data_IF_707887295742
#
_entry.id   IF_707887295742
#
_cell.length_a   1.000
_cell.length_b   1.000
_cell.length_c   1.000
_cell.angle_alpha   90.00
_cell.angle_beta   90.00
_cell.angle_gamma   90.00
#
_symmetry.space_group_name_H-M   'P 1'
#
loop_
_entity.id
_entity.type
_entity.pdbx_description
1 polymer ?
#
# COMPACT_ATOMS: atom_id res chain seq x y z
N UNK A 1 -33.15 -36.36 -4.54
CA UNK A 1 -33.06 -35.14 -3.70
C UNK A 1 -31.67 -34.69 -4.07
N UNK A 2 -31.28 -33.05 -4.75
CA UNK A 2 -30.86 -32.43 -5.26
C UNK A 2 -30.29 -31.71 -3.73
N UNK A 3 -28.75 -31.78 -4.02
CA UNK A 3 -28.01 -31.11 -2.52
C UNK A 3 -27.87 -29.63 -3.01
N UNK A 4 -28.22 -28.92 -2.10
CA UNK A 4 -28.11 -27.04 -1.99
C UNK A 4 -26.21 -26.95 -2.80
N UNK A 5 -26.11 -25.76 -3.29
CA UNK A 5 -25.30 -25.39 -3.37
C UNK A 5 -23.86 -25.45 -2.27
N UNK A 6 -22.46 -26.03 -2.33
CA UNK A 6 -21.75 -26.55 -1.13
C UNK A 6 -21.25 -25.48 -0.38
N UNK A 7 -21.21 -24.01 -0.61
CA UNK A 7 -21.16 -22.71 -0.25
C UNK A 7 -21.98 -21.33 0.01
N UNK A 8 -22.13 -20.65 0.67
CA UNK A 8 -22.95 -19.37 0.97
C UNK A 8 -21.75 -18.37 0.34
N UNK A 9 -22.77 -17.10 -0.42
CA UNK A 9 -21.86 -15.79 -0.70
C UNK A 9 -22.82 -15.22 -0.40
N UNK A 10 -22.11 -13.95 -0.16
CA UNK A 10 -22.92 -12.63 0.10
C UNK A 10 -22.00 -11.64 -0.94
N UNK A 11 -22.96 -11.18 -1.68
CA UNK A 11 -22.91 -10.02 -2.56
C UNK A 11 -23.50 -9.08 -2.77
N UNK A 12 -23.55 -7.59 -2.95
CA UNK A 12 -23.91 -6.46 -2.91
C UNK A 12 -23.27 -5.28 -3.54
N UNK A 13 -23.70 -4.28 -4.19
CA UNK A 13 -23.11 -2.79 -4.69
C UNK A 13 -23.03 -2.04 -3.47
N UNK A 14 -21.43 -1.70 -3.59
CA UNK A 14 -21.89 -0.25 -2.20
C UNK A 14 -22.85 0.78 -2.99
N UNK A 15 -22.94 1.32 -1.65
CA UNK A 15 -23.75 2.71 -1.74
C UNK A 15 -23.20 3.71 -2.00
N UNK A 16 -23.31 4.59 -3.03
CA UNK A 16 -23.02 5.33 -3.44
C UNK A 16 -22.94 7.07 -2.86
N UNK A 17 -21.65 7.49 -2.89
CA UNK A 17 -21.81 8.72 -1.93
C UNK A 17 -21.48 10.16 -2.35
N UNK A 18 -22.22 11.15 -2.56
CA UNK A 18 -22.59 11.86 -3.06
C UNK A 18 -22.08 12.30 -4.40
N UNK A 19 -21.09 12.46 -5.26
CA UNK A 19 -20.61 12.47 -6.42
C UNK A 19 -19.53 11.06 -6.79
N UNK A 20 -19.44 10.24 -5.86
CA UNK A 20 -19.03 9.05 -5.83
C UNK A 20 -19.48 7.64 -6.10
N UNK A 21 -19.14 7.27 -7.03
CA UNK A 21 -19.75 5.32 -6.78
C UNK A 21 -18.66 4.17 -6.82
N UNK A 22 -19.29 3.50 -6.49
CA UNK A 22 -18.22 2.16 -7.06
C UNK A 22 -17.80 1.75 -8.29
N UNK A 23 -17.11 0.98 -8.20
CA UNK A 23 -16.41 0.36 -9.52
C UNK A 23 -17.31 -1.00 -10.51
N UNK A 24 -18.01 -1.80 -9.78
CA UNK A 24 -18.61 -2.57 -9.84
C UNK A 24 -19.17 -3.45 -8.01
N UNK A 25 -19.85 -4.84 -8.11
CA UNK A 25 -20.35 -4.91 -6.43
C UNK A 25 -19.23 -5.91 -6.20
N UNK A 26 -19.15 -6.36 -5.09
CA UNK A 26 -18.35 -6.83 -4.11
C UNK A 26 -19.33 -8.07 -4.02
N UNK A 27 -18.14 -8.95 -3.86
CA UNK A 27 -18.49 -10.36 -3.64
C UNK A 27 -17.55 -10.98 -2.30
N UNK A 28 -18.07 -11.60 -1.33
CA UNK A 28 -17.54 -12.37 -0.27
C UNK A 28 -18.27 -13.91 0.19
N UNK A 29 -17.29 -14.64 0.13
CA UNK A 29 -17.79 -15.86 0.43
C UNK A 29 -18.43 -16.05 1.96
N UNK A 30 -18.17 -17.61 2.47
CA UNK A 30 -19.36 -18.10 3.19
C UNK A 30 -18.80 -16.95 4.70
N UNK A 31 -20.12 -16.32 5.49
CA UNK A 31 -20.02 -16.03 6.88
C UNK A 31 -20.39 -15.06 7.31
N UNK A 32 -20.81 -14.46 6.31
CA UNK A 32 -21.59 -13.44 6.28
C UNK A 32 -22.82 -13.07 6.11
N UNK A 33 -24.15 -12.46 6.64
CA UNK A 33 -25.07 -12.70 6.24
C UNK A 33 -25.76 -10.82 6.39
N UNK A 34 -24.75 -9.80 6.52
CA UNK A 34 -25.01 -8.61 5.93
C UNK A 34 -23.31 -8.05 5.62
N UNK A 35 -23.66 -7.29 4.67
CA UNK A 35 -22.08 -6.45 4.54
C UNK A 35 -22.10 -5.36 4.67
N UNK A 36 -22.96 -4.29 5.54
CA UNK A 36 -23.02 -3.17 6.00
C UNK A 36 -22.13 -3.05 7.03
N UNK A 37 -20.89 -2.13 7.12
CA UNK A 37 -20.18 -2.10 8.35
C UNK A 37 -19.39 -3.42 8.58
N UNK A 38 -19.05 -4.09 7.61
CA UNK A 38 -18.02 -5.43 7.98
C UNK A 38 -16.88 -5.27 6.63
N UNK A 39 -16.75 -4.28 6.20
CA UNK A 39 -15.63 -3.84 4.62
C UNK A 39 -16.22 -2.97 4.25
N UNK A 40 -14.22 -2.03 4.14
CA UNK A 40 -14.63 -0.71 3.62
C UNK A 40 -14.53 -1.59 1.87
N UNK A 41 -15.02 -0.48 0.90
CA UNK A 41 -15.39 -0.83 -0.28
C UNK A 41 -14.57 0.71 -1.01
N UNK A 42 -13.81 1.07 -2.17
CA UNK A 42 -12.99 1.63 -2.46
C UNK A 42 -14.48 2.69 -3.75
N UNK A 43 -14.79 4.02 -3.13
CA UNK A 43 -16.21 4.73 -4.12
C UNK A 43 -15.08 5.37 -5.01
N UNK A 44 -15.09 5.87 -5.75
CA UNK A 44 -14.31 7.02 -6.60
C UNK A 44 -15.44 8.08 -7.64
N UNK A 45 -14.71 9.05 -7.80
CA UNK A 45 -15.65 10.12 -8.74
C UNK A 45 -14.68 10.63 -9.34
N UNK A 46 -15.32 11.90 -10.09
CA UNK A 46 -14.67 13.03 -10.70
C UNK A 46 -13.73 13.95 -9.53
N UNK A 47 -12.55 14.25 -9.63
CA UNK A 47 -12.42 15.39 -9.13
C UNK A 47 -12.46 16.98 -9.86
N UNK A 48 -12.72 17.55 -8.61
CA UNK A 48 -13.01 19.67 -8.84
C UNK A 48 -12.19 19.97 -10.28
N UNK A 49 -10.98 19.24 -10.67
CA UNK A 49 -9.73 19.72 -11.45
C UNK A 49 -9.50 18.63 -12.77
N UNK A 50 -10.69 17.47 -12.52
CA UNK A 50 -10.77 16.12 -13.78
C UNK A 50 -12.24 15.94 -13.86
N UNK A 51 -12.77 16.56 -15.31
CA UNK A 51 -14.49 15.80 -14.77
C UNK A 51 -14.56 14.60 -15.62
N UNK A 52 -13.54 14.15 -16.45
CA UNK A 52 -13.40 12.75 -16.93
C UNK A 52 -13.24 11.43 -16.71
N UNK A 53 -12.75 11.56 -15.14
CA UNK A 53 -11.81 10.25 -14.96
C UNK A 53 -13.00 9.10 -15.02
N UNK A 54 -14.28 9.27 -14.64
CA UNK A 54 -15.69 8.47 -14.89
C UNK A 54 -16.08 8.82 -15.54
N UNK A 55 -17.47 7.60 -16.06
CA UNK A 55 -18.41 7.98 -16.96
C UNK A 55 -19.62 6.81 -16.86
N UNK A 56 -20.71 7.08 -16.87
CA UNK A 56 -21.91 6.18 -16.06
C UNK A 56 -21.87 4.87 -17.48
N UNK A 57 -22.26 3.55 -17.46
CA UNK A 57 -22.57 2.56 -19.18
C UNK A 57 -23.33 3.31 -19.47
N UNK A 58 -23.38 2.74 -20.55
CA UNK A 58 -24.13 3.53 -21.88
C UNK A 58 -25.50 2.26 -21.97
N UNK A 59 -25.22 0.85 -20.64
CA UNK A 59 -26.14 -0.16 -20.88
C UNK A 59 -25.60 -0.88 -20.20
N UNK A 60 -26.05 -2.72 -20.10
CA UNK A 60 -26.00 -3.59 -19.68
C UNK A 60 -26.22 -5.05 -20.39
N UNK A 61 -24.68 -5.45 -20.14
CA UNK A 61 -25.17 -6.70 -21.04
C UNK A 61 -25.47 -8.37 -19.42
N UNK A 62 -26.67 -8.85 -19.66
CA UNK A 62 -27.14 -9.94 -18.76
C UNK A 62 -26.52 -11.07 -18.93
N UNK A 63 -25.81 -11.87 -17.96
CA UNK A 63 -24.78 -12.48 -17.10
C UNK A 63 -26.16 -13.98 -16.97
N UNK A 64 -26.64 -13.82 -15.68
CA UNK A 64 -26.81 -14.18 -15.10
C UNK A 64 -28.25 -14.57 -14.04
N UNK A 65 -28.83 -15.42 -13.83
CA UNK A 65 -29.95 -14.84 -12.57
C UNK A 65 -29.85 -16.06 -11.91
N UNK A 66 -30.71 -15.74 -10.68
CA UNK A 66 -31.18 -16.99 -10.02
C UNK A 66 -32.32 -18.08 -10.15
N UNK A 67 -32.74 -17.89 -10.93
CA UNK A 67 -34.20 -18.38 -11.68
C UNK A 67 -34.38 -19.75 -11.87
N UNK A 68 -35.19 -20.58 -11.02
CA UNK A 68 -35.22 -21.73 -11.26
C UNK A 68 -34.33 -22.21 -10.08
N UNK A 69 -33.58 -21.75 -9.32
CA UNK A 69 -32.71 -22.05 -8.10
C UNK A 69 -33.10 -22.44 -6.68
N UNK A 70 -32.55 -22.88 -5.62
CA UNK A 70 -32.62 -22.92 -4.30
C UNK A 70 -32.42 -21.74 -3.44
N UNK A 71 -31.67 -20.86 -4.12
CA UNK A 71 -31.68 -19.76 -3.39
C UNK A 71 -32.47 -19.02 -2.89
N UNK A 72 -32.44 -18.68 -1.63
CA UNK A 72 -33.27 -17.56 -0.49
C UNK A 72 -33.49 -16.18 -1.20
N UNK A 73 -32.86 -15.87 -2.15
CA UNK A 73 -33.18 -14.89 -3.03
C UNK A 73 -33.04 -14.75 -4.45
N UNK A 74 -34.15 -13.69 -4.53
CA UNK A 74 -33.93 -13.93 -6.18
C UNK A 74 -32.84 -12.91 -6.96
N UNK A 75 -31.86 -12.87 -7.68
CA UNK A 75 -30.52 -11.94 -8.20
C UNK A 75 -30.26 -12.23 -9.25
N UNK A 76 -29.67 -11.31 -10.00
CA UNK A 76 -29.31 -10.67 -11.55
C UNK A 76 -27.42 -10.69 -11.08
N UNK A 77 -27.09 -11.33 -12.59
CA UNK A 77 -25.67 -10.45 -12.63
C UNK A 77 -25.60 -9.65 -13.94
N UNK A 78 -25.07 -8.43 -13.94
CA UNK A 78 -25.15 -7.74 -15.38
C UNK A 78 -23.78 -7.33 -15.60
N UNK A 79 -22.96 -7.71 -16.67
CA UNK A 79 -21.41 -6.65 -16.81
C UNK A 79 -22.21 -5.12 -17.34
N UNK A 80 -21.86 -4.07 -17.36
CA UNK A 80 -22.05 -2.78 -17.48
C UNK A 80 -21.24 -2.66 -19.25
N UNK A 81 -21.77 -2.41 -20.03
CA UNK A 81 -21.35 -1.46 -21.48
C UNK A 81 -20.88 -0.28 -21.07
N UNK A 82 -19.11 -0.33 -20.93
CA UNK A 82 -18.71 1.52 -21.10
C UNK A 82 -18.36 1.99 -22.02
N UNK A 83 -18.75 3.57 -21.44
CA UNK A 83 -18.42 3.95 -23.55
C UNK A 83 -17.76 4.07 -23.65
N UNK A 84 -16.99 4.82 -25.27
CA UNK A 84 -16.28 4.64 -25.68
C UNK A 84 -15.21 5.13 -25.32
N UNK A 85 -14.26 5.10 -24.89
CA UNK A 85 -12.38 5.49 -24.17
C UNK A 85 -12.98 5.07 -22.80
N UNK A 86 -13.84 4.26 -22.29
CA UNK A 86 -14.30 4.04 -20.59
C UNK A 86 -13.80 2.31 -20.62
N UNK A 87 -13.63 2.02 -19.45
CA UNK A 87 -13.78 0.63 -19.21
C UNK A 87 -14.62 -0.12 -18.00
N UNK A 88 -15.36 -0.74 -18.12
CA UNK A 88 -16.31 -1.22 -16.99
C UNK A 88 -15.19 -2.45 -16.33
N UNK A 89 -14.97 -1.73 -14.47
CA UNK A 89 -13.78 -2.86 -14.15
C UNK A 89 -14.38 -3.84 -12.77
N UNK A 90 -15.92 -3.87 -12.68
CA UNK A 90 -16.55 -5.07 -11.93
C UNK A 90 -17.70 -5.17 -12.85
N UNK A 91 -18.11 -6.65 -12.40
CA UNK A 91 -19.92 -6.75 -12.86
C UNK A 91 -20.60 -6.42 -11.49
N UNK A 92 -21.80 -6.54 -11.95
CA UNK A 92 -23.13 -6.07 -10.71
C UNK A 92 -23.82 -6.98 -10.49
N UNK A 93 -24.17 -6.91 -9.20
CA UNK A 93 -25.30 -7.87 -9.10
C UNK A 93 -26.45 -7.00 -8.45
N UNK A 94 -27.17 -7.22 -8.76
CA UNK A 94 -28.89 -6.37 -8.45
C UNK A 94 -29.98 -7.52 -7.92
N UNK A 95 -30.54 -7.12 -7.08
CA UNK A 95 -31.83 -7.65 -5.91
C UNK A 95 -32.56 -7.57 -7.13
N UNK A 96 -33.43 -8.76 -7.48
CA UNK A 96 -34.33 -9.21 -8.04
C UNK A 96 -34.43 -9.17 -9.70
N UNK A 97 -35.12 -8.96 -10.73
CA UNK A 97 -34.73 -8.94 -11.88
C UNK A 97 -34.39 -7.97 -13.05
N UNK A 98 -34.97 -6.84 -12.45
CA UNK A 98 -34.78 -5.43 -13.02
C UNK A 98 -32.84 -5.41 -13.57
N UNK A 99 -33.19 -4.56 -14.62
CA UNK A 99 -31.46 -3.86 -15.31
C UNK A 99 -30.92 -3.27 -14.13
N UNK A 100 -29.67 -2.67 -13.93
CA UNK A 100 -29.22 -1.69 -12.97
C UNK A 100 -29.48 -0.37 -13.46
N UNK A 101 -29.65 0.62 -12.28
CA UNK A 101 -29.74 1.66 -12.91
C UNK A 101 -27.70 1.81 -12.59
N UNK A 102 -28.23 2.74 -14.36
CA UNK A 102 -26.74 3.70 -14.56
C UNK A 102 -26.25 4.63 -14.10
N UNK A 103 -26.44 4.84 -12.59
CA UNK A 103 -25.89 5.72 -11.89
C UNK A 103 -25.75 4.77 -10.95
N UNK A 104 -25.31 3.52 -10.44
CA UNK A 104 -25.64 2.35 -9.65
C UNK A 104 -23.85 2.54 -9.51
N UNK A 105 -23.00 2.54 -10.70
CA UNK A 105 -21.57 2.18 -10.59
C UNK A 105 -20.94 3.10 -11.66
N UNK A 106 -19.80 3.13 -11.80
CA UNK A 106 -18.99 4.07 -12.44
C UNK A 106 -18.08 3.10 -13.71
N UNK A 107 -17.92 3.44 -15.12
CA UNK A 107 -16.62 3.22 -15.67
C UNK A 107 -15.68 4.15 -15.36
N UNK A 108 -14.12 3.49 -15.69
CA UNK A 108 -13.02 4.32 -15.72
C UNK A 108 -12.50 4.41 -17.42
N UNK A 109 -11.81 5.73 -16.88
CA UNK A 109 -11.10 6.38 -17.95
C UNK A 109 -10.02 5.08 -18.42
N UNK A 110 -9.99 4.84 -19.96
CA UNK A 110 -9.15 3.79 -19.86
C UNK A 110 -7.27 3.94 -19.82
N UNK A 111 -7.44 5.23 -19.56
CA UNK A 111 -5.37 5.66 -19.24
C UNK A 111 -5.82 5.96 -17.92
N UNK A 112 -6.68 5.61 -17.02
CA UNK A 112 -6.55 5.19 -15.70
C UNK A 112 -6.81 3.42 -15.37
N UNK A 113 -6.58 3.01 -16.00
CA UNK A 113 -6.99 1.02 -15.79
C UNK A 113 -5.82 0.60 -16.04
N UNK A 114 -5.30 -0.59 -15.10
CA UNK A 114 -4.35 -1.36 -15.51
C UNK A 114 -4.47 -3.09 -15.40
N UNK A 115 -4.00 -3.23 -15.79
CA UNK A 115 -3.77 -5.28 -15.77
C UNK A 115 -3.96 -5.46 -14.44
N UNK A 116 -4.75 -6.43 -13.94
CA UNK A 116 -4.84 -6.94 -13.23
C UNK A 116 -4.48 -8.50 -13.31
N UNK A 117 -5.29 -9.50 -12.16
CA UNK A 117 -5.39 -10.83 -12.58
C UNK A 117 -6.39 -11.53 -11.69
N UNK A 118 -6.71 -12.57 -11.41
CA UNK A 118 -7.54 -13.28 -10.72
C UNK A 118 -7.12 -13.82 -9.52
N UNK A 119 -7.78 -14.28 -8.69
CA UNK A 119 -7.72 -15.14 -7.29
C UNK A 119 -7.57 -16.29 -7.81
N UNK A 120 -6.38 -17.02 -7.09
CA UNK A 120 -6.00 -18.46 -7.35
C UNK A 120 -7.13 -19.17 -7.12
N UNK A 121 -8.49 -18.57 -6.66
CA UNK A 121 -9.77 -19.81 -6.31
C UNK A 121 -10.62 -18.51 -6.62
N UNK A 122 -11.70 -19.50 -6.74
CA UNK A 122 -13.48 -18.49 -6.85
C UNK A 122 -14.01 -17.73 -5.77
N UNK A 123 -14.32 -16.79 -5.45
CA UNK A 123 -15.07 -16.49 -4.06
C UNK A 123 -16.00 -17.52 -4.03
N UNK A 124 -17.02 -17.87 -5.09
CA UNK A 124 -18.09 -18.63 -4.68
C UNK A 124 -18.68 -19.37 -6.32
N UNK A 125 -19.03 -20.51 -6.51
CA UNK A 125 -19.91 -20.92 -7.46
C UNK A 125 -20.33 -21.90 -7.59
N UNK A 126 -21.82 -22.22 -8.43
CA UNK A 126 -23.21 -23.23 -7.90
C UNK A 126 -23.01 -24.47 -8.11
N UNK A 127 -21.27 -24.87 -8.39
CA UNK A 127 -21.61 -26.08 -8.50
C UNK A 127 -21.99 -27.21 -7.70
N UNK A 128 -23.27 -28.15 -8.12
CA UNK A 128 -23.99 -29.04 -7.90
C UNK A 128 -25.34 -28.03 -7.22
N UNK A 129 -25.65 -27.19 -7.45
CA UNK A 129 -27.14 -26.31 -7.14
C UNK A 129 -28.13 -27.06 -7.56
N UNK A 130 -27.48 -27.55 -8.96
CA UNK A 130 -28.94 -28.04 -9.95
C UNK A 130 -29.76 -27.16 -10.47
N UNK A 131 -29.24 -25.47 -10.39
CA UNK A 131 -29.74 -24.50 -11.51
C UNK A 131 -29.47 -24.32 -12.72
N UNK A 132 -30.70 -23.65 -13.62
CA UNK A 132 -30.22 -23.26 -14.70
C UNK A 132 -29.14 -23.14 -15.51
N UNK A 133 -27.96 -22.02 -14.61
CA UNK A 133 -27.10 -22.13 -15.34
C UNK A 133 -25.51 -22.12 -14.18
N UNK A 134 -24.81 -22.57 -14.97
CA UNK A 134 -23.55 -22.38 -14.20
C UNK A 134 -22.65 -20.99 -13.85
N UNK A 135 -22.68 -20.72 -12.69
CA UNK A 135 -21.70 -19.66 -12.43
C UNK A 135 -20.58 -19.61 -10.82
N UNK A 136 -19.57 -19.04 -11.86
CA UNK A 136 -18.48 -18.97 -11.12
C UNK A 136 -18.41 -17.09 -10.38
N UNK A 137 -17.67 -16.88 -9.40
CA UNK A 137 -17.53 -15.32 -9.43
C UNK A 137 -15.83 -15.12 -8.36
N UNK A 138 -14.85 -14.77 -9.41
CA UNK A 138 -13.79 -14.32 -8.97
C UNK A 138 -13.27 -12.78 -9.25
N UNK A 139 -12.44 -12.76 -7.59
CA UNK A 139 -11.79 -11.47 -7.31
C UNK A 139 -11.05 -10.88 -8.55
N UNK A 140 -11.36 -9.60 -8.78
CA UNK A 140 -10.10 -9.21 -9.22
C UNK A 140 -8.82 -8.10 -8.60
N UNK A 141 -7.96 -8.54 -8.64
CA UNK A 141 -6.80 -8.35 -7.44
C UNK A 141 -5.79 -7.29 -8.27
N UNK A 142 -4.81 -6.79 -8.17
CA UNK A 142 -3.79 -6.13 -8.53
C UNK A 142 -2.83 -6.88 -8.99
N UNK A 143 -2.04 -6.59 -9.91
CA UNK A 143 -0.84 -7.69 -10.54
C UNK A 143 -0.17 -7.38 -9.71
N UNK A 144 1.44 -8.02 -8.90
CA UNK A 144 2.19 -7.89 -8.77
C UNK A 144 3.20 -6.82 -9.27
N UNK A 145 3.50 -6.00 -8.94
CA UNK A 145 4.69 -4.85 -10.15
C UNK A 145 5.95 -5.66 -9.96
N UNK A 146 6.23 -6.57 -9.46
CA UNK A 146 7.39 -6.99 -9.06
C UNK A 146 8.31 -5.36 -8.09
N UNK A 147 9.97 -6.09 -7.95
CA UNK A 147 10.75 -4.29 -7.18
C UNK A 147 10.92 -3.26 -7.55
N UNK A 148 10.68 -3.19 -9.24
CA UNK A 148 10.86 -2.07 -9.91
C UNK A 148 9.97 -1.02 -9.54
N UNK A 149 8.78 -1.45 -9.07
CA UNK A 149 7.79 -0.30 -9.50
C UNK A 149 7.54 0.18 -10.29
N UNK A 150 6.39 1.36 -9.94
CA UNK A 150 6.05 1.98 -10.93
C UNK A 150 5.10 3.12 -10.78
N UNK A 151 5.29 4.94 -11.51
CA UNK A 151 4.72 5.85 -10.87
C UNK A 151 2.99 5.54 -11.45
N UNK A 152 2.74 4.37 -11.87
CA UNK A 152 1.65 4.07 -11.90
C UNK A 152 1.12 2.61 -11.06
N UNK A 153 0.48 3.14 -10.10
CA UNK A 153 -0.08 2.07 -8.74
C UNK A 153 -0.96 1.28 -8.98
N UNK A 154 -1.26 0.13 -9.50
CA UNK A 154 -2.23 -0.92 -9.33
C UNK A 154 -3.05 -0.92 -7.96
N UNK A 155 -4.41 -0.50 -7.88
CA UNK A 155 -4.91 -0.54 -6.70
C UNK A 155 -6.00 -1.66 -6.32
N UNK A 156 -6.45 -2.02 -5.65
CA UNK A 156 -8.05 -3.08 -5.62
C UNK A 156 -8.93 -1.99 -5.65
N UNK A 157 -9.94 -2.32 -6.42
CA UNK A 157 -11.23 -1.81 -6.79
C UNK A 157 -12.69 -2.70 -5.58
N UNK A 158 -11.71 -3.71 -4.99
CA UNK A 158 -12.81 -4.82 -4.65
C UNK A 158 -14.09 -5.21 -5.45
N UNK A 159 -13.80 -5.01 -6.53
CA UNK A 159 -14.58 -6.23 -7.76
C UNK A 159 -14.36 -7.44 -7.79
N UNK A 160 -15.34 -8.03 -8.28
CA UNK A 160 -15.05 -9.61 -9.06
C UNK A 160 -15.58 -9.47 -10.64
N UNK A 161 -15.43 -10.26 -11.17
CA UNK A 161 -16.05 -11.13 -12.48
C UNK A 161 -16.64 -12.27 -12.43
N UNK A 162 -18.06 -12.46 -12.75
CA UNK A 162 -18.69 -13.50 -13.54
C UNK A 162 -17.96 -14.18 -14.60
N UNK A 163 -18.08 -15.80 -13.99
CA UNK A 163 -18.09 -16.68 -15.36
C UNK A 163 -19.31 -17.49 -15.13
N UNK A 164 -19.77 -17.83 -16.93
CA UNK A 164 -20.70 -19.05 -16.93
C UNK A 164 -20.91 -20.29 -17.15
N UNK A 165 -18.83 -20.28 -16.06
CA UNK A 165 -18.54 -21.92 -15.97
C UNK A 165 -17.67 -21.42 -14.77
N UNK A 166 -17.55 -23.07 -14.63
CA UNK A 166 -16.13 -22.77 -12.97
C UNK A 166 -14.95 -23.07 -13.40
N UNK A 167 -14.53 -22.03 -14.34
CA UNK A 167 -13.47 -21.35 -14.66
C UNK A 167 -13.40 -19.83 -14.62
N UNK A 168 -12.00 -19.95 -14.74
CA UNK A 168 -11.83 -18.37 -14.51
C UNK A 168 -11.95 -17.74 -15.99
N UNK A 169 -12.90 -16.16 -16.13
CA UNK A 169 -12.98 -15.50 -16.94
C UNK A 169 -11.55 -15.53 -17.52
N UNK A 170 -11.78 -15.11 -19.41
CA UNK A 170 -10.65 -14.45 -20.05
C UNK A 170 -10.07 -13.40 -18.87
N UNK A 171 -8.58 -13.45 -19.24
CA UNK A 171 -7.94 -12.33 -18.31
C UNK A 171 -7.64 -10.85 -18.74
N UNK A 172 -8.40 -11.04 -19.69
CA UNK A 172 -8.45 -9.55 -20.48
C UNK A 172 -9.75 -8.63 -19.68
N UNK A 173 -10.11 -9.53 -18.80
CA UNK A 173 -11.47 -8.54 -17.73
C UNK A 173 -10.94 -8.40 -16.70
N UNK A 174 -9.80 -9.45 -16.59
CA UNK A 174 -9.01 -8.42 -15.01
C UNK A 174 -8.13 -7.27 -15.20
N UNK A 175 -9.01 -6.11 -14.53
CA UNK A 175 -8.49 -4.82 -15.10
C UNK A 175 -8.76 -4.34 -13.11
N UNK A 176 -7.86 -3.13 -13.32
CA UNK A 176 -7.92 -2.33 -11.92
C UNK A 176 -7.62 -0.97 -11.73
N UNK A 177 -8.10 -0.03 -10.97
CA UNK A 177 -7.30 0.75 -11.28
C UNK A 177 -6.50 1.68 -10.79
N UNK A 178 -5.66 2.17 -11.73
CA UNK A 178 -4.16 2.39 -11.60
C UNK A 178 -4.45 3.82 -10.85
N UNK A 179 -3.81 4.31 -9.66
CA UNK A 179 -3.12 5.70 -9.35
C UNK A 179 -1.73 6.40 -9.73
N UNK A 180 -1.91 7.32 -10.32
CA UNK A 180 -0.49 8.07 -10.69
C UNK A 180 -0.08 9.04 -9.78
N UNK A 181 1.51 8.39 -9.17
CA UNK A 181 2.60 8.60 -7.99
C UNK A 181 3.39 9.37 -8.63
N UNK A 182 3.35 10.36 -9.26
CA UNK A 182 4.68 10.59 -9.88
C UNK A 182 5.71 10.64 -8.68
N UNK A 183 7.30 10.61 -9.26
CA UNK A 183 8.92 10.49 -8.95
C UNK A 183 8.69 11.67 -7.64
N UNK A 184 8.90 11.91 -6.55
CA UNK A 184 9.58 13.33 -6.01
C UNK A 184 10.64 12.97 -4.88
N UNK A 185 11.52 12.15 -5.27
CA UNK A 185 12.41 11.72 -4.46
C UNK A 185 13.52 12.92 -4.37
N UNK A 186 14.07 13.10 -2.98
CA UNK A 186 14.97 14.90 -2.82
C UNK A 186 16.22 13.49 -2.41
N UNK A 187 17.09 14.26 -2.84
CA UNK A 187 18.66 13.68 -2.33
C UNK A 187 18.91 14.45 -0.68
N UNK A 188 19.49 13.85 -0.03
CA UNK A 188 20.24 14.65 0.59
C UNK A 188 21.56 14.79 0.74
N UNK A 189 21.47 16.36 0.59
CA UNK A 189 22.57 17.08 0.51
C UNK A 189 23.39 18.13 1.37
N UNK A 190 22.66 17.84 2.52
CA UNK A 190 22.87 18.76 3.60
C UNK A 190 24.82 18.32 4.08
N UNK A 191 25.79 19.36 4.31
CA UNK A 191 26.73 19.04 4.97
C UNK A 191 26.99 18.49 6.26
N UNK A 192 27.93 17.71 6.50
CA UNK A 192 28.64 17.37 7.66
C UNK A 192 28.59 18.42 8.98
N UNK A 193 27.65 18.42 10.13
CA UNK A 193 27.34 19.40 11.02
C UNK A 193 29.06 19.84 11.50
N UNK A 194 29.41 20.99 11.56
CA UNK A 194 30.39 21.86 12.18
C UNK A 194 30.20 21.75 13.72
N UNK A 195 31.15 20.84 14.31
CA UNK A 195 31.19 21.11 15.88
C UNK A 195 32.36 21.97 16.58
N UNK A 196 31.69 22.88 17.32
CA UNK A 196 32.97 24.05 18.27
C UNK A 196 33.03 23.50 19.64
N UNK A 197 33.64 23.69 20.43
CA UNK A 197 34.16 24.14 21.87
C UNK A 197 32.38 24.25 22.51
N UNK A 198 31.86 25.11 22.07
CA UNK A 198 29.99 25.32 22.73
C UNK A 198 29.36 24.88 22.18
N UNK A 199 29.58 23.68 21.29
CA UNK A 199 28.25 23.38 20.17
C UNK A 199 28.78 21.49 20.18
N UNK A 200 29.25 21.08 20.69
CA UNK A 200 29.63 19.15 20.90
C UNK A 200 28.22 19.18 20.97
N UNK A 201 28.10 18.26 20.09
CA UNK A 201 26.68 17.45 20.39
C UNK A 201 26.49 16.70 21.47
N UNK A 202 25.34 15.98 21.93
CA UNK A 202 25.39 14.57 22.70
C UNK A 202 24.76 14.00 21.68
N UNK A 203 24.90 12.35 22.49
CA UNK A 203 24.80 11.09 21.65
C UNK A 203 23.26 10.96 21.41
N UNK A 204 22.90 10.99 20.02
CA UNK A 204 21.39 10.72 19.69
C UNK A 204 20.82 12.45 19.04
N UNK A 205 21.71 13.19 18.88
CA UNK A 205 21.15 14.99 18.69
C UNK A 205 20.87 14.52 17.11
N UNK A 206 20.22 14.91 16.61
CA UNK A 206 20.08 15.05 15.02
C UNK A 206 19.96 16.46 14.17
N UNK A 207 20.60 16.19 13.41
CA UNK A 207 21.12 17.24 12.49
C UNK A 207 20.20 17.21 11.36
N UNK A 208 19.99 18.56 10.44
CA UNK A 208 19.12 18.68 8.79
C UNK A 208 18.43 17.66 8.88
N UNK A 209 17.72 17.24 9.51
CA UNK A 209 16.45 16.24 9.30
C UNK A 209 15.57 17.08 7.67
N UNK A 210 15.74 16.01 6.48
CA UNK A 210 14.86 16.36 5.77
C UNK A 210 13.68 15.09 5.05
N UNK A 211 12.87 15.34 4.73
CA UNK A 211 12.04 14.38 4.07
C UNK A 211 12.26 14.33 2.36
N UNK A 212 12.57 12.97 2.42
CA UNK A 212 13.20 12.77 0.94
C UNK A 212 11.90 12.25 0.07
N UNK A 213 10.89 12.09 0.31
CA UNK A 213 10.13 11.42 0.01
C UNK A 213 8.59 11.06 0.24
N UNK A 214 7.39 10.91 -0.16
CA UNK A 214 6.56 10.39 0.97
C UNK A 214 5.52 9.80 -0.85
N UNK A 215 4.37 8.92 -0.22
CA UNK A 215 3.11 8.06 -1.10
C UNK A 215 2.30 8.57 -0.50
N UNK A 216 0.92 9.17 -0.98
CA UNK A 216 -0.08 8.75 -0.02
C UNK A 216 -1.20 7.84 -1.04
N UNK A 217 -2.06 6.74 -0.38
CA UNK A 217 -2.53 5.81 -1.08
C UNK A 217 -3.84 5.62 -0.27
N UNK A 218 -5.16 4.56 -1.06
CA UNK A 218 -5.80 4.87 -0.25
C UNK A 218 -5.42 3.60 0.88
N UNK A 219 -5.92 3.65 2.11
CA UNK A 219 -5.84 2.76 3.04
C UNK A 219 -5.89 0.97 3.10
N UNK A 220 -6.98 1.11 1.99
CA UNK A 220 -6.81 -0.54 1.74
C UNK A 220 -5.56 -1.02 0.85
N UNK A 221 -4.72 -0.20 0.76
CA UNK A 221 -3.52 -0.58 -0.54
C UNK A 221 -2.54 -0.86 0.89
N UNK A 222 -2.89 -0.85 2.12
CA UNK A 222 -1.55 -1.04 3.13
C UNK A 222 -2.42 -1.88 4.21
N UNK A 223 -3.49 -2.17 4.61
CA UNK A 223 -4.64 -2.53 5.46
C UNK A 223 -5.82 -3.31 4.76
N UNK A 224 -5.82 -4.82 5.40
CA UNK A 224 -6.90 -5.68 5.12
C UNK A 224 -8.35 -4.61 5.00
N UNK A 225 -8.92 -4.60 4.60
CA UNK A 225 -10.38 -3.80 3.84
C UNK A 225 -11.30 -4.35 5.13
N UNK A 226 -11.52 -5.72 5.75
CA UNK A 226 -12.17 -5.75 6.90
C UNK A 226 -11.19 -5.52 8.68
N UNK A 227 -10.92 -5.59 8.02
CA UNK A 227 -9.83 -4.94 9.96
C UNK A 227 -10.43 -3.75 10.43
N UNK A 228 -10.46 -3.40 11.78
CA UNK A 228 -11.30 -2.42 12.49
C UNK A 228 -10.34 -1.12 12.61
N UNK A 229 -9.40 -1.65 12.17
CA UNK A 229 -8.08 -0.67 11.94
C UNK A 229 -8.82 0.50 10.54
N UNK A 230 -9.46 -0.38 9.56
CA UNK A 230 -10.22 0.55 8.71
C UNK A 230 -11.33 1.15 8.50
N UNK A 231 -12.10 0.11 9.51
CA UNK A 231 -14.00 0.17 9.51
C UNK A 231 -14.04 1.22 10.26
N UNK A 232 -13.02 1.49 11.07
CA UNK A 232 -12.84 2.85 12.41
C UNK A 232 -12.65 4.41 11.43
N UNK A 233 -11.96 4.46 10.63
CA UNK A 233 -11.49 4.98 9.77
C UNK A 233 -11.70 5.51 8.68
N UNK A 234 -13.12 5.10 8.10
CA UNK A 234 -14.09 4.68 6.70
C UNK A 234 -13.84 6.65 6.49
N UNK A 235 -13.89 8.05 7.36
CA UNK A 235 -13.65 9.29 6.96
C UNK A 235 -12.39 9.60 6.35
N UNK A 236 -11.39 9.14 7.20
CA UNK A 236 -9.57 9.27 6.38
C UNK A 236 -9.55 8.41 5.43
N UNK A 237 -9.42 8.22 4.27
CA UNK A 237 -9.71 6.82 3.35
C UNK A 237 -8.05 6.49 2.80
N UNK A 238 -7.07 7.65 2.91
CA UNK A 238 -6.06 7.68 2.51
C UNK A 238 -4.83 7.22 3.80
N UNK A 239 -3.76 6.88 3.81
CA UNK A 239 -2.29 6.87 4.18
C UNK A 239 -1.17 7.61 3.73
N UNK A 240 0.01 7.93 4.23
CA UNK A 240 0.41 8.43 3.42
C UNK A 240 1.62 7.94 4.32
N UNK A 241 2.74 7.05 3.19
CA UNK A 241 4.66 6.56 4.10
C UNK A 241 5.10 7.39 3.63
N UNK A 242 6.16 7.86 4.82
CA UNK A 242 6.95 9.09 4.39
C UNK A 242 8.60 8.67 4.72
N UNK A 243 9.39 8.64 3.82
CA UNK A 243 10.97 8.55 4.28
C UNK A 243 11.45 9.98 4.70
N UNK A 244 12.27 10.24 5.57
CA UNK A 244 13.20 11.11 6.15
C UNK A 244 14.96 10.63 6.41
N UNK A 245 15.70 11.41 6.17
CA UNK A 245 17.11 11.27 6.36
C UNK A 245 17.61 12.60 7.41
N UNK A 246 18.21 12.66 8.15
CA UNK A 246 19.33 13.34 9.10
C UNK A 246 20.51 12.33 9.15
N UNK A 247 21.52 13.75 9.64
CA UNK A 247 22.34 13.10 9.96
C UNK A 247 22.32 12.87 11.91
N UNK A 248 23.03 12.20 12.18
CA UNK A 248 22.41 11.42 13.58
C UNK A 248 24.20 10.95 13.96
N UNK A 249 23.80 11.67 15.91
CA UNK A 249 25.08 11.57 16.66
C UNK A 249 25.67 10.35 17.01
N UNK A 250 26.06 9.25 16.81
CA UNK A 250 26.28 8.20 17.33
C UNK A 250 27.41 7.66 17.95
N UNK A 251 28.05 9.17 18.03
CA UNK A 251 29.48 8.59 19.91
C UNK A 251 30.02 10.49 19.59
N UNK A 252 30.43 10.85 21.16
CA UNK A 252 31.03 11.85 21.60
C UNK A 252 31.91 11.86 22.53
N UNK A 253 33.22 12.20 22.32
CA UNK A 253 34.20 11.74 23.27
C UNK A 253 35.15 13.04 23.14
N UNK A 254 35.28 13.44 24.31
CA UNK A 254 35.68 15.00 24.73
C UNK A 254 37.21 14.66 25.51
N UNK A 255 38.22 14.36 24.63
CA UNK A 255 39.75 14.13 25.40
C UNK A 255 40.28 15.94 26.19
N UNK A 256 40.51 16.19 27.52
CA UNK A 256 40.54 16.75 28.02
C UNK A 256 42.42 16.98 29.01
N UNK A 257 42.88 15.64 28.03
CA UNK A 257 44.04 14.74 29.08
C UNK A 257 45.17 15.19 27.57
N UNK A 258 46.64 15.09 28.15
CA UNK A 258 47.30 15.23 27.48
C UNK A 258 48.20 14.22 26.65
N UNK A 259 47.03 13.30 26.41
CA UNK A 259 47.66 12.11 26.24
C UNK A 259 46.31 11.73 25.28
N UNK A 260 46.41 11.01 23.94
CA UNK A 260 45.92 10.20 22.78
C UNK A 260 45.41 8.66 23.77
N UNK A 261 44.03 8.57 23.10
CA UNK A 261 43.46 7.10 23.35
C UNK A 261 42.64 6.36 22.69
N UNK A 262 42.48 5.10 22.16
CA UNK A 262 41.46 4.63 21.54
C UNK A 262 40.27 4.22 22.18
N UNK A 263 39.98 4.46 21.01
CA UNK A 263 37.96 3.60 21.16
C UNK A 263 37.62 3.04 19.96
N UNK A 264 36.79 1.77 20.54
CA UNK A 264 35.74 1.16 19.62
C UNK A 264 34.89 1.36 19.75
N UNK A 265 33.99 1.32 18.61
CA UNK A 265 32.61 1.88 18.54
C UNK A 265 31.70 0.75 18.09
N UNK A 266 30.57 -0.04 18.05
CA UNK A 266 29.81 -1.23 17.67
C UNK A 266 28.61 -0.01 16.95
N UNK A 267 28.51 -0.03 15.45
CA UNK A 267 27.55 0.34 14.50
C UNK A 267 26.99 -0.33 14.15
N UNK A 268 25.56 -0.63 14.69
CA UNK A 268 24.62 -1.04 14.04
C UNK A 268 23.93 -0.46 12.95
N UNK A 269 23.64 -1.58 11.77
CA UNK A 269 22.82 -0.91 10.23
C UNK A 269 21.78 -1.61 9.82
N UNK A 270 21.17 -1.20 9.32
CA UNK A 270 20.00 -1.81 8.66
C UNK A 270 18.43 -1.48 9.36
N UNK A 271 17.56 -2.36 9.88
CA UNK A 271 16.38 -2.53 10.22
C UNK A 271 16.27 -3.82 11.04
N UNK A 272 16.16 -3.96 12.33
CA UNK A 272 15.72 -4.94 12.83
C UNK A 272 14.49 -6.16 12.51
N UNK A 273 14.40 -7.27 12.61
CA UNK A 273 13.76 -7.81 12.41
C UNK A 273 11.88 -7.42 13.63
N UNK A 274 12.28 -6.85 14.62
CA UNK A 274 10.76 -6.33 15.38
C UNK A 274 10.80 -5.21 14.69
N UNK A 275 11.86 -4.21 14.45
CA UNK A 275 11.20 -2.61 13.72
C UNK A 275 10.32 -2.96 12.29
N UNK A 276 10.95 -4.35 11.75
CA UNK A 276 9.99 -4.41 10.60
C UNK A 276 8.30 -5.45 10.89
N UNK A 277 8.35 -5.75 11.29
CA UNK A 277 7.33 -6.80 12.57
C UNK A 277 6.88 -5.42 12.94
N UNK A 278 7.01 -4.74 13.47
CA UNK A 278 5.83 -3.71 14.11
C UNK A 278 5.50 -2.60 12.94
N UNK A 279 6.39 -2.13 11.80
CA UNK A 279 5.95 -2.03 10.44
C UNK A 279 4.50 -2.36 9.92
N UNK A 280 5.14 -3.75 9.79
CA UNK A 280 4.19 -4.70 8.88
C UNK A 280 2.18 -4.41 9.53
N UNK A 281 2.94 -4.61 10.95
CA UNK A 281 1.65 -4.63 11.72
C UNK A 281 0.89 -3.00 12.09
N UNK A 282 1.32 -1.81 11.76
CA UNK A 282 0.64 -0.58 12.58
C UNK A 282 0.45 -0.15 11.47
N UNK A 283 1.40 -0.13 9.95
CA UNK A 283 1.33 1.05 8.65
C UNK A 283 0.95 -0.10 7.67
N UNK A 284 1.01 -1.51 7.71
CA UNK A 284 0.86 -2.19 6.52
C UNK A 284 1.68 -2.00 5.59
N UNK A 285 3.09 -2.17 5.88
CA UNK A 285 4.66 -1.21 4.89
C UNK A 285 5.52 -2.81 5.64
N UNK A 286 5.86 -3.84 4.59
CA UNK A 286 6.92 -4.14 4.44
C UNK A 286 8.62 -3.41 4.05
N UNK A 287 9.23 -3.66 4.48
CA UNK A 287 10.47 -3.13 4.15
C UNK A 287 11.77 -4.65 4.34
N UNK A 288 12.32 -4.93 3.74
CA UNK A 288 13.06 -5.69 3.47
C UNK A 288 14.61 -5.91 2.50
N UNK A 289 15.53 -5.91 2.13
CA UNK A 289 16.71 -5.67 1.61
C UNK A 289 16.54 -7.08 0.37
N UNK A 290 15.34 -7.39 0.47
CA UNK A 290 15.08 -8.59 -1.20
C UNK A 290 14.28 -7.61 -1.66
N UNK A 291 13.30 -7.20 -1.19
CA UNK A 291 12.16 -6.49 -1.97
C UNK A 291 11.88 -4.53 -1.36
N UNK A 292 12.84 -4.58 -1.06
CA UNK A 292 12.26 -3.13 -0.52
C UNK A 292 11.64 -2.29 0.45
N UNK A 293 10.74 -1.53 0.24
CA UNK A 293 9.67 -0.70 0.87
C UNK A 293 8.42 -1.46 0.10
N UNK A 294 7.35 -2.13 0.47
CA UNK A 294 6.26 -2.35 -0.02
C UNK A 294 4.91 -2.61 0.92
N UNK A 295 3.61 -2.60 0.22
CA UNK A 295 2.51 -2.19 1.07
C UNK A 295 1.97 -3.11 1.60
N UNK A 296 1.61 -4.20 1.77
CA UNK A 296 1.48 -5.41 2.17
C UNK A 296 -0.08 -6.09 1.37
N UNK A 297 -0.90 -5.29 1.83
CA UNK A 297 -2.39 -5.77 1.13
C UNK A 297 -2.49 -6.39 -0.40
N UNK A 298 -1.59 -5.74 -1.19
CA UNK A 298 -1.50 -6.11 -2.19
C UNK A 298 0.35 -6.26 -3.34
N UNK A 299 0.59 -6.46 -1.99
CA UNK A 299 2.62 -6.39 -2.41
C UNK A 299 2.94 -5.37 -3.23
N UNK A 300 2.15 -4.12 -3.48
CA UNK A 300 2.46 -2.82 -3.81
C UNK A 300 4.07 -2.45 -3.66
N UNK A 301 4.69 -2.70 -4.95
CA UNK A 301 6.05 -1.48 -4.66
C UNK A 301 6.25 -0.80 -4.16
N UNK A 302 6.36 0.87 -3.89
CA UNK A 302 6.74 1.58 -4.09
C UNK A 302 8.24 2.07 -4.08
N UNK A 303 9.16 1.29 -4.19
CA UNK A 303 10.78 1.44 -4.49
C UNK A 303 11.18 2.42 -5.60
N UNK A 304 10.10 2.63 -6.36
CA UNK A 304 10.66 3.60 -7.73
C UNK A 304 10.63 5.31 -7.04
N UNK A 305 9.84 5.14 -5.54
CA UNK A 305 9.62 6.39 -5.54
C UNK A 305 10.54 6.82 -3.97
N UNK A 306 11.32 5.85 -3.51
CA UNK A 306 11.99 5.54 -1.85
C UNK A 306 13.01 5.29 -2.54
N UNK A 307 13.78 5.41 -3.37
CA UNK A 307 15.30 5.33 -4.10
C UNK A 307 15.48 6.13 -4.92
N UNK A 308 16.93 6.61 -5.26
CA UNK A 308 16.96 7.39 -5.96
C UNK A 308 17.69 6.53 -7.32
N UNK A 309 18.06 5.34 -7.17
CA UNK A 309 18.78 4.26 -7.67
C UNK A 309 17.99 3.94 -8.40
N UNK A 310 18.44 3.14 -9.92
CA UNK A 310 17.79 1.71 -10.30
C UNK A 310 18.19 0.42 -9.70
N UNK A 311 18.97 0.51 -8.66
CA UNK A 311 19.16 -0.78 -8.33
C UNK A 311 18.18 -1.58 -7.51
N UNK A 312 18.14 -2.58 -8.14
CA UNK A 312 17.08 -3.95 -7.11
C UNK A 312 17.25 -3.99 -5.86
N UNK A 313 18.68 -4.00 -5.38
CA UNK A 313 19.29 -3.98 -4.10
C UNK A 313 19.67 -3.09 -3.28
N UNK A 314 18.39 -3.45 -2.12
CA UNK A 314 18.42 -2.71 -0.68
C UNK A 314 18.77 -3.36 0.47
N UNK A 315 20.36 -3.91 0.46
CA UNK A 315 20.74 -3.95 1.32
C UNK A 315 21.07 -3.23 2.78
N UNK A 316 20.80 -2.08 2.32
CA UNK A 316 20.55 -1.08 3.70
C UNK A 316 19.25 -1.14 4.41
N UNK A 317 19.01 -2.69 4.49
CA UNK A 317 17.51 -3.08 5.35
C UNK A 317 18.15 -3.33 6.19
N UNK A 318 19.26 -4.93 5.27
CA UNK A 318 20.08 -5.61 6.33
C UNK A 318 20.40 -5.36 7.80
N UNK A 319 19.90 -6.09 8.72
CA UNK A 319 20.96 -5.76 10.32
C UNK A 319 21.64 -6.40 10.12
N UNK A 320 22.92 -5.58 10.22
CA UNK A 320 24.52 -5.93 10.53
C UNK A 320 25.30 -4.88 11.30
N UNK A 321 26.46 -5.31 11.63
CA UNK A 321 27.61 -4.53 12.43
C UNK A 321 28.83 -4.57 12.24
N UNK A 322 29.33 -3.35 12.87
CA UNK A 322 30.33 -2.81 12.15
C UNK A 322 31.48 -2.40 13.24
N UNK A 323 32.39 -2.96 13.53
CA UNK A 323 32.90 -2.19 14.85
C UNK A 323 34.21 -1.36 14.05
N UNK A 324 34.38 0.40 14.78
CA UNK A 324 34.62 1.12 14.04
C UNK A 324 35.98 1.44 15.14
N UNK A 325 37.19 1.91 14.94
CA UNK A 325 38.01 1.79 15.52
C UNK A 325 38.61 3.22 15.60
N UNK A 326 38.80 3.93 16.28
CA UNK A 326 38.96 5.55 16.39
C UNK A 326 40.17 6.01 17.73
N UNK A 327 40.90 7.10 17.16
CA UNK A 327 42.02 7.06 18.11
C UNK A 327 41.21 8.49 18.66
N UNK A 328 41.15 9.27 20.14
CA UNK A 328 41.04 10.41 20.39
C UNK A 328 42.25 10.98 20.85
N UNK A 329 42.28 12.36 19.88
CA UNK A 329 43.90 12.82 20.17
C UNK A 329 43.41 13.61 21.42
N UNK A 330 44.95 14.30 21.91
CA UNK A 330 44.85 15.15 23.35
C UNK A 330 44.68 16.29 22.79
N UNK A 331 43.35 17.41 23.97
CA UNK A 331 42.56 18.38 23.58
C UNK A 331 41.88 18.36 22.66
N UNK A 332 41.57 17.58 21.85
CA UNK A 332 40.35 17.17 21.22
C UNK A 332 39.00 16.79 21.28
N UNK A 333 37.73 17.35 20.82
CA UNK A 333 36.76 16.61 21.14
C UNK A 333 36.12 15.69 19.61
N UNK A 334 36.40 14.55 19.29
CA UNK A 334 35.95 13.94 18.13
C UNK A 334 33.98 13.05 18.39
N UNK A 335 33.57 13.28 17.01
CA UNK A 335 32.10 13.10 17.15
C UNK A 335 31.70 12.17 15.88
N UNK A 336 31.13 10.91 16.30
CA UNK A 336 30.96 10.54 15.21
C UNK A 336 29.32 10.57 14.56
N UNK A 337 29.32 10.69 13.05
CA UNK A 337 28.13 11.21 12.55
C UNK A 337 27.52 10.06 11.50
N UNK A 338 26.57 9.34 11.72
CA UNK A 338 26.52 8.30 10.43
C UNK A 338 24.45 9.12 10.00
N UNK A 339 24.06 8.42 8.77
CA UNK A 339 23.09 8.97 7.96
C UNK A 339 21.72 7.72 8.79
N UNK A 340 20.61 8.68 9.86
CA UNK A 340 19.25 7.68 9.79
C UNK A 340 18.60 8.23 9.04
N UNK A 341 17.55 6.90 8.58
CA UNK A 341 16.64 7.12 7.82
C UNK A 341 15.72 6.72 8.89
N UNK A 342 14.52 7.64 8.49
CA UNK A 342 13.22 7.49 8.91
C UNK A 342 11.99 6.60 8.00
N UNK A 343 11.09 6.10 8.08
CA UNK A 343 10.08 5.38 7.49
C UNK A 343 8.68 5.36 8.65
N UNK A 344 7.67 6.65 8.06
CA UNK A 344 6.72 6.63 8.92
C UNK A 344 5.78 6.84 8.41
N UNK A 345 4.71 5.81 9.21
CA UNK A 345 3.02 5.92 8.28
C UNK A 345 2.13 6.53 9.27
N UNK A 346 1.49 7.36 8.22
CA UNK A 346 0.91 8.72 8.61
C UNK A 346 -0.81 8.28 8.16
N UNK A 347 -1.90 8.70 8.62
CA UNK A 347 -3.28 9.39 8.46
C UNK A 347 -3.65 10.02 7.80
N UNK A 348 -4.44 10.27 6.73
CA UNK A 348 -5.04 11.58 6.26
C UNK A 348 -5.09 13.03 7.50
N UNK A 349 -5.35 12.86 8.36
CA UNK A 349 -5.98 13.77 9.61
C UNK A 349 -4.71 14.53 10.06
N UNK A 350 -3.44 13.72 9.73
CA UNK A 350 -2.19 13.61 10.14
C UNK A 350 -1.64 12.98 11.38
N UNK A 351 -2.11 12.32 11.61
CA UNK A 351 -1.77 11.66 13.00
C UNK A 351 -1.05 10.45 12.48
N UNK A 352 0.54 10.36 13.41
CA UNK A 352 1.46 9.57 13.47
C UNK A 352 0.78 8.03 13.31
N UNK A 353 1.06 7.09 12.72
CA UNK A 353 0.82 5.20 13.21
C UNK A 353 1.81 4.64 14.01
N UNK A 354 3.17 4.65 13.14
CA UNK A 354 4.06 4.54 13.42
C UNK A 354 5.89 4.92 12.51
N UNK A 355 6.36 5.43 13.10
CA UNK A 355 8.17 5.72 12.89
C UNK A 355 9.15 5.06 13.21
N UNK A 356 9.48 4.10 11.96
CA UNK A 356 10.92 3.46 12.23
C UNK A 356 12.10 3.85 11.63
N UNK A 357 12.75 3.79 13.28
CA UNK A 357 14.73 4.26 12.22
C UNK A 357 14.79 3.28 12.05
N UNK A 358 15.48 2.86 10.64
CA UNK A 358 16.65 2.56 9.55
C UNK A 358 18.09 3.46 9.44
N UNK A 359 19.03 2.60 10.06
CA UNK A 359 20.42 3.16 10.13
C UNK A 359 21.17 2.88 8.41
N UNK A 360 21.35 3.83 7.70
CA UNK A 360 20.97 3.78 6.39
C UNK A 360 22.06 2.53 6.38
N UNK A 361 23.54 2.62 6.00
CA UNK A 361 24.77 2.13 6.16
C UNK A 361 25.92 2.35 7.19
N UNK A 362 26.92 1.75 6.98
CA UNK A 362 28.12 1.76 7.33
C UNK A 362 29.32 3.05 7.00
N UNK A 363 28.76 4.03 6.56
CA UNK A 363 28.93 5.16 5.82
C UNK A 363 29.32 6.11 7.97
N UNK A 364 30.46 5.63 7.60
CA UNK A 364 31.16 7.20 8.74
C UNK A 364 31.51 8.24 8.48
N UNK A 365 30.78 9.39 9.30
CA UNK A 365 31.51 10.40 9.44
C UNK A 365 32.07 10.99 10.72
N UNK A 366 33.48 11.49 10.81
CA UNK A 366 33.88 12.34 12.03
C UNK A 366 34.03 13.53 11.61
N UNK A 367 33.49 14.33 12.78
CA UNK A 367 33.46 15.74 12.83
C UNK A 367 34.56 15.97 14.19
N UNK A 368 34.50 17.00 14.88
CA UNK A 368 35.23 17.33 15.99
C UNK A 368 35.49 18.82 16.31
N UNK A 369 36.39 18.95 17.47
CA UNK A 369 37.23 20.08 17.57
C UNK A 369 37.95 20.50 18.12
N UNK A 370 39.23 21.31 18.44
CA UNK A 370 40.13 21.42 19.06
C UNK A 370 39.50 22.26 20.53
N UNK A 371 39.99 21.65 21.66
CA UNK A 371 39.28 22.08 22.84
C UNK A 371 40.92 23.26 23.62
N UNK A 372 39.85 24.24 24.39
CA UNK A 372 40.93 25.25 24.57
C UNK A 372 42.26 24.75 25.84
#
# INVERSE_FOLDING_TARGET
>A
MTTPASRSVMMGTPVAQGNMRPLGSVAIGSGFYELGGKRASLLVGNSSQSSSAVASPVGWRWLWNTKGGKGKHDSTVWRPIAPSGYVALGDVVKYHWDEPDKNSIWCLRADLVGNGTFASSDIWNDRGSGGSYDISCWAVLPRDVGTSGSELIPTSADTFRFSGTYSQPDISLAQVPVLRLPKAFQRFTSSLPQVTPSTIPSEGDIFSEMEQCRATLPFTTFFDPTSRQVLDNLGDPFCTVIKSIAWDVQGVWVNNSGASYDRTQTIKYGVSREKREEMVNSVGVEITAEAGIKAVSYSVSLNYQFTYSTSSSFTEYSEKQVEEKLSIPAHEAVVLFTKHLWVTGQRADGSQLSRIEVVANDDVHFGGCKLN
#
